data_IF_926612135451
#
_entry.id   IF_926612135451
#
_cell.length_a   1.000
_cell.length_b   1.000
_cell.length_c   1.000
_cell.angle_alpha   90.00
_cell.angle_beta   90.00
_cell.angle_gamma   90.00
#
_symmetry.space_group_name_H-M   'P 1'
#
loop_
_entity.id
_entity.type
_entity.pdbx_description
1 polymer ?
#
# COMPACT_ATOMS: atom_id res chain seq x y z
N UNK A 1 -28.48 15.26 19.68
CA UNK A 1 -26.97 14.73 18.89
C UNK A 1 -26.83 15.19 17.63
N UNK A 2 -25.73 15.85 17.52
CA UNK A 2 -25.13 16.21 16.35
C UNK A 2 -24.57 14.99 15.46
N UNK A 3 -25.12 14.73 14.65
CA UNK A 3 -24.67 13.88 13.53
C UNK A 3 -22.91 14.05 13.22
N UNK A 4 -22.36 13.17 14.29
CA UNK A 4 -20.66 13.39 13.79
C UNK A 4 -20.91 13.14 12.20
N UNK A 5 -20.28 14.30 11.36
CA UNK A 5 -20.31 13.97 9.99
C UNK A 5 -18.80 13.06 10.10
N UNK A 6 -18.75 11.85 9.66
CA UNK A 6 -17.19 11.03 9.68
C UNK A 6 -16.93 11.26 9.09
N UNK A 7 -15.54 11.44 9.47
CA UNK A 7 -14.28 12.08 8.94
C UNK A 7 -13.87 11.56 7.76
N UNK A 8 -14.15 12.10 6.59
CA UNK A 8 -14.48 10.89 5.43
C UNK A 8 -12.86 11.93 4.46
N UNK A 9 -12.58 10.78 3.05
CA UNK A 9 -11.80 11.43 2.40
C UNK A 9 -12.63 12.59 0.78
N UNK A 10 -11.37 13.20 0.82
CA UNK A 10 -11.60 14.42 -0.37
C UNK A 10 -12.16 13.36 -1.50
N UNK A 11 -13.57 13.00 -2.06
CA UNK A 11 -14.26 12.31 -2.87
C UNK A 11 -14.00 12.48 -4.05
N UNK A 12 -13.75 12.52 -4.87
CA UNK A 12 -13.99 12.68 -6.43
C UNK A 12 -14.55 11.66 -7.18
N UNK A 13 -15.15 11.60 -8.12
CA UNK A 13 -16.25 11.29 -8.87
C UNK A 13 -15.61 11.25 -10.94
N UNK A 14 -15.35 9.94 -11.36
CA UNK A 14 -14.98 10.20 -12.81
C UNK A 14 -15.46 9.02 -13.76
N UNK A 15 -16.03 9.33 -14.83
CA UNK A 15 -16.72 8.64 -15.98
C UNK A 15 -16.02 8.49 -16.83
N UNK A 16 -15.00 9.12 -16.82
CA UNK A 16 -13.92 8.75 -18.61
C UNK A 16 -13.08 9.70 -18.33
N UNK A 17 -11.70 9.16 -19.30
CA UNK A 17 -10.78 9.68 -19.52
C UNK A 17 -10.12 11.17 -18.68
N UNK A 18 -11.06 12.14 -20.17
CA UNK A 18 -11.04 13.40 -20.04
C UNK A 18 -11.14 13.90 -18.70
N UNK A 19 -12.43 13.51 -17.38
CA UNK A 19 -13.25 14.31 -16.33
C UNK A 19 -11.54 13.73 -15.13
N UNK A 20 -11.17 12.09 -15.11
CA UNK A 20 -9.62 11.89 -14.60
C UNK A 20 -8.79 13.14 -14.81
N UNK A 21 -8.06 13.19 -16.09
CA UNK A 21 -7.00 14.61 -15.98
C UNK A 21 -7.48 15.63 -16.08
N UNK A 22 -8.80 16.35 -15.49
CA UNK A 22 -9.64 17.63 -15.30
C UNK A 22 -9.40 17.09 -13.66
N UNK A 23 -9.65 16.07 -13.37
CA UNK A 23 -9.93 16.53 -11.24
C UNK A 23 -8.57 16.26 -11.60
N UNK A 24 -6.68 15.45 -11.99
CA UNK A 24 -5.94 15.57 -11.29
C UNK A 24 -4.97 17.17 -11.90
N UNK A 25 -5.63 17.67 -12.91
CA UNK A 25 -5.13 19.06 -13.11
C UNK A 25 -5.51 19.86 -11.70
N UNK A 26 -7.00 20.15 -11.52
CA UNK A 26 -7.44 20.62 -10.55
C UNK A 26 -6.67 20.73 -9.23
N UNK A 27 -6.53 18.94 -8.79
CA UNK A 27 -5.63 18.55 -7.53
C UNK A 27 -3.99 19.42 -8.30
N UNK A 28 -3.52 19.09 -9.08
CA UNK A 28 -2.07 19.55 -9.06
C UNK A 28 -1.75 21.47 -9.33
N UNK A 29 -2.83 21.92 -9.50
CA UNK A 29 -2.98 23.00 -9.25
C UNK A 29 -3.18 24.00 -7.57
N UNK A 30 -3.50 23.26 -7.03
CA UNK A 30 -3.69 23.62 -5.59
C UNK A 30 -2.44 22.94 -4.88
N UNK A 31 -2.03 21.74 -4.61
CA UNK A 31 -1.38 21.21 -4.44
C UNK A 31 0.15 21.10 -4.94
N UNK A 32 1.48 21.27 -4.80
CA UNK A 32 2.43 20.76 -5.02
C UNK A 32 2.98 19.16 -4.78
N UNK A 33 3.67 18.31 -5.48
CA UNK A 33 4.06 17.67 -4.95
C UNK A 33 3.09 16.20 -4.60
N UNK A 34 2.04 15.75 -5.98
CA UNK A 34 1.34 14.94 -5.18
C UNK A 34 1.66 13.90 -5.50
N UNK A 35 1.52 12.47 -5.01
CA UNK A 35 1.79 11.05 -5.55
C UNK A 35 0.56 10.20 -5.40
N UNK A 36 0.57 9.42 -6.19
CA UNK A 36 -1.20 8.47 -6.74
C UNK A 36 -0.69 7.69 -6.97
N UNK A 37 -1.60 6.25 -6.32
CA UNK A 37 -1.97 4.57 -6.21
C UNK A 37 -3.31 4.67 -6.63
N UNK A 38 -3.10 3.45 -7.67
CA UNK A 38 -3.99 2.95 -8.06
C UNK A 38 -4.39 1.52 -7.06
N UNK A 39 -6.11 1.51 -7.39
CA UNK A 39 -6.33 0.04 -6.74
C UNK A 39 -7.54 -0.40 -7.39
N UNK A 40 -7.50 -1.56 -8.08
CA UNK A 40 -8.41 -2.20 -8.91
C UNK A 40 -9.61 -2.53 -8.35
N UNK A 41 -9.82 -2.33 -6.97
CA UNK A 41 -10.97 -2.09 -6.04
C UNK A 41 -11.32 -1.21 -5.11
N UNK A 42 -12.23 0.02 -5.12
CA UNK A 42 -11.95 0.86 -4.41
C UNK A 42 -12.84 0.38 -2.56
N UNK A 43 -13.14 -0.11 -2.70
CA UNK A 43 -13.17 -1.15 -1.38
C UNK A 43 -11.83 -1.21 -0.40
N UNK A 44 -10.51 -1.41 -1.44
CA UNK A 44 -9.20 -1.65 -0.79
C UNK A 44 -8.90 -0.07 0.08
N UNK A 45 -8.29 -0.83 1.42
CA UNK A 45 -7.21 0.30 2.39
C UNK A 45 -5.77 0.40 2.04
N UNK A 46 -5.34 1.61 2.21
CA UNK A 46 -3.43 1.73 1.85
C UNK A 46 -3.09 0.90 2.84
N UNK A 47 -3.07 -0.13 2.59
CA UNK A 47 -2.37 -1.27 3.40
C UNK A 47 -1.06 -2.35 2.51
N UNK A 48 0.05 -2.34 3.21
CA UNK A 48 0.81 -3.28 2.52
C UNK A 48 0.58 -4.75 2.42
N UNK A 49 1.62 -5.28 1.18
CA UNK A 49 0.75 -6.47 0.52
C UNK A 49 1.19 -7.61 1.72
N UNK A 50 2.61 -7.31 2.53
CA UNK A 50 2.53 -8.01 3.80
C UNK A 50 1.92 -8.07 5.25
N UNK A 51 1.28 -7.08 4.85
CA UNK A 51 0.01 -6.91 6.13
C UNK A 51 -1.50 -7.29 6.17
N UNK A 52 -1.52 -7.48 4.81
CA UNK A 52 -3.71 -7.63 4.28
C UNK A 52 -3.77 -8.50 4.80
N UNK A 53 -3.07 -9.85 5.46
CA UNK A 53 -3.01 -10.96 6.17
C UNK A 53 -2.47 -10.86 7.36
N UNK A 54 -3.18 -10.60 8.29
CA UNK A 54 -2.69 -10.13 10.06
C UNK A 54 -3.52 -11.34 11.00
N UNK A 55 -3.59 -11.75 11.63
CA UNK A 55 -3.90 -12.74 12.60
C UNK A 55 -3.40 -12.00 13.93
N UNK A 56 -4.19 -11.72 14.90
CA UNK A 56 -4.55 -11.43 16.27
C UNK A 56 -3.81 -12.97 17.08
N UNK A 57 -2.63 -12.96 17.58
CA UNK A 57 -2.60 -14.28 18.18
C UNK A 57 -2.02 -14.47 19.72
N UNK A 58 -1.86 -13.43 20.42
CA UNK A 58 -2.01 -13.16 21.78
C UNK A 58 -2.43 -11.32 22.25
N UNK A 59 -2.84 -11.09 23.39
CA UNK A 59 -3.09 -9.88 23.81
C UNK A 59 -1.90 -9.52 24.82
N UNK A 60 -2.39 -8.43 24.97
CA UNK A 60 -1.37 -6.78 25.92
C UNK A 60 -0.64 -7.66 26.71
N UNK A 61 -0.93 -8.65 27.07
CA UNK A 61 -0.46 -9.58 28.94
C UNK A 61 0.40 -10.73 28.48
N UNK A 62 0.70 -10.76 26.86
CA UNK A 62 1.36 -12.12 26.30
C UNK A 62 0.47 -12.94 26.57
N UNK A 63 -0.93 -13.23 26.54
CA UNK A 63 -1.52 -14.28 26.66
C UNK A 63 -1.77 -15.18 25.50
N UNK A 64 -1.91 -16.13 25.18
CA UNK A 64 -2.54 -16.65 23.63
C UNK A 64 -3.77 -16.56 23.74
N UNK A 65 -4.42 -15.94 23.14
CA UNK A 65 -6.10 -15.70 22.23
C UNK A 65 -6.11 -17.15 21.18
N UNK A 66 -7.22 -17.08 20.79
CA UNK A 66 -7.95 -17.97 19.82
C UNK A 66 -7.18 -16.87 18.55
N UNK A 67 -6.43 -17.38 17.46
CA UNK A 67 -6.30 -16.94 16.28
C UNK A 67 -7.35 -16.61 15.50
N UNK A 68 -7.55 -14.91 15.34
CA UNK A 68 -8.42 -14.21 14.23
C UNK A 68 -7.56 -13.56 13.59
N UNK A 69 -8.31 -13.38 12.41
CA UNK A 69 -7.99 -12.42 11.42
C UNK A 69 -8.14 -10.93 12.00
N UNK A 70 -7.40 -10.15 11.70
CA UNK A 70 -7.48 -8.93 12.09
C UNK A 70 -8.15 -7.83 11.36
N UNK A 71 -9.62 -7.13 11.85
CA UNK A 71 -10.40 -7.09 10.81
C UNK A 71 -10.79 -5.56 11.44
N UNK A 72 -10.29 -5.69 13.08
CA UNK A 72 -10.31 -4.24 13.76
C UNK A 72 -8.97 -3.98 14.32
N UNK A 73 -9.28 -2.76 14.34
CA UNK A 73 -7.36 -1.83 14.45
C UNK A 73 -7.55 -1.28 15.92
N UNK A 74 -6.48 -1.25 17.14
CA UNK A 74 -6.77 -0.66 18.93
C UNK A 74 -5.36 -0.53 18.82
N UNK A 75 -5.43 0.22 20.09
CA UNK A 75 -3.79 0.59 20.97
C UNK A 75 -3.47 -0.52 21.67
N UNK A 76 -4.31 -1.34 22.24
CA UNK A 76 -3.96 -2.63 23.35
C UNK A 76 -2.55 -3.21 23.40
N UNK A 77 -1.79 -3.22 22.41
CA UNK A 77 -0.70 -3.89 21.76
C UNK A 77 -0.58 -5.31 21.71
N UNK A 78 -1.75 -5.71 21.52
CA UNK A 78 -1.70 -7.27 20.68
C UNK A 78 -0.77 -7.58 20.22
N UNK A 79 -0.20 -9.24 20.22
CA UNK A 79 0.57 -9.34 19.34
C UNK A 79 -0.04 -9.95 17.86
N UNK A 80 0.47 -9.50 16.79
CA UNK A 80 -0.32 -10.13 15.43
C UNK A 80 0.71 -10.87 14.50
N UNK A 81 0.31 -12.06 13.68
CA UNK A 81 1.33 -12.48 13.15
C UNK A 81 1.04 -12.21 11.67
N UNK A 82 1.96 -12.28 10.82
CA UNK A 82 1.80 -11.96 9.45
C UNK A 82 2.67 -12.27 8.22
N UNK A 83 3.05 -12.38 7.56
CA UNK A 83 3.86 -13.16 6.09
C UNK A 83 5.62 -12.90 6.99
N UNK A 84 6.43 -13.72 7.35
CA UNK A 84 7.62 -13.54 7.65
C UNK A 84 8.59 -13.03 6.35
N UNK A 85 8.30 -11.52 6.17
CA UNK A 85 8.91 -10.74 5.10
C UNK A 85 10.43 -10.65 5.72
N UNK A 86 11.31 -11.29 6.38
CA UNK A 86 12.76 -11.56 7.03
C UNK A 86 13.30 -12.25 6.13
N UNK A 87 12.20 -13.74 6.25
CA UNK A 87 12.76 -15.02 5.26
C UNK A 87 12.48 -14.88 3.94
N UNK A 88 11.26 -14.34 3.13
CA UNK A 88 11.47 -13.86 1.96
C UNK A 88 12.27 -12.98 1.67
N UNK A 89 12.95 -11.77 2.23
CA UNK A 89 13.51 -10.97 2.04
C UNK A 89 15.15 -11.93 1.46
N UNK A 90 15.37 -12.69 2.54
CA UNK A 90 16.60 -13.70 2.08
C UNK A 90 16.48 -14.20 1.30
N UNK A 91 15.83 -14.77 1.46
CA UNK A 91 15.52 -16.07 0.05
C UNK A 91 15.53 -15.31 -1.28
N UNK A 92 14.68 -14.14 -1.72
CA UNK A 92 14.94 -13.13 -3.13
C UNK A 92 16.34 -12.73 -3.31
N UNK A 93 17.01 -12.10 -2.15
CA UNK A 93 18.29 -11.77 -2.31
C UNK A 93 19.37 -12.94 -2.72
N UNK A 94 19.17 -13.88 -2.54
CA UNK A 94 20.15 -15.02 -3.09
C UNK A 94 19.89 -15.13 -4.50
N UNK A 95 18.38 -14.85 -5.29
CA UNK A 95 17.76 -15.18 -6.71
C UNK A 95 18.64 -14.03 -7.36
N UNK A 96 18.32 -12.89 -6.96
CA UNK A 96 17.86 -11.32 -7.53
C UNK A 96 19.99 -11.28 -7.72
N UNK A 97 20.69 -11.67 -7.30
CA UNK A 97 21.49 -10.82 -7.05
C UNK A 97 22.15 -11.14 -8.66
N UNK A 98 21.74 -12.35 -9.14
CA UNK A 98 22.71 -12.75 -10.80
C UNK A 98 21.71 -12.02 -11.41
N UNK A 99 20.78 -11.63 -12.02
CA UNK A 99 19.50 -10.99 -11.93
C UNK A 99 19.98 -9.08 -12.31
N UNK A 100 20.10 -8.56 -11.17
CA UNK A 100 20.39 -7.18 -11.06
C UNK A 100 21.68 -6.96 -11.80
N UNK A 101 21.41 -5.69 -12.49
CA UNK A 101 22.35 -4.61 -12.77
C UNK A 101 23.12 -4.06 -12.00
N UNK A 102 22.84 -3.55 -10.94
CA UNK A 102 23.19 -2.80 -9.82
C UNK A 102 22.71 -3.40 -8.33
N UNK A 103 23.82 -4.11 -7.49
CA UNK A 103 23.25 -4.67 -6.52
C UNK A 103 23.20 -3.68 -5.65
N UNK A 104 22.24 -3.65 -4.79
CA UNK A 104 21.56 -3.09 -3.66
C UNK A 104 22.49 -2.76 -2.73
N UNK A 105 22.61 -2.05 -2.09
CA UNK A 105 23.97 -1.12 -0.89
C UNK A 105 23.54 -1.67 0.28
N UNK A 106 21.99 -1.76 0.52
CA UNK A 106 21.18 -1.68 1.62
C UNK A 106 19.89 -2.38 1.85
N UNK A 107 19.50 -2.33 3.12
CA UNK A 107 18.55 -3.48 3.07
C UNK A 107 17.56 -2.49 2.56
N UNK A 108 17.08 -1.56 2.71
CA UNK A 108 15.99 -0.60 2.15
C UNK A 108 16.03 -0.76 0.84
N UNK A 109 16.73 -0.68 -0.02
CA UNK A 109 17.24 -0.94 -1.59
C UNK A 109 16.54 -2.54 -1.98
N UNK A 110 17.29 -3.26 -1.07
CA UNK A 110 16.88 -4.71 -1.19
C UNK A 110 15.09 -4.57 -0.91
N UNK A 111 14.36 -3.72 -0.07
CA UNK A 111 13.13 -3.85 0.14
C UNK A 111 12.23 -3.50 -1.34
N UNK A 112 13.07 -2.26 -1.53
CA UNK A 112 12.24 -1.59 -3.07
C UNK A 112 12.34 -2.67 -4.13
N UNK A 113 13.28 -3.15 -4.34
CA UNK A 113 13.58 -4.07 -5.24
C UNK A 113 12.50 -5.30 -5.50
N UNK A 114 12.47 -5.48 -3.86
CA UNK A 114 11.49 -7.26 -3.63
C UNK A 114 10.46 -6.44 -3.47
N UNK A 115 9.72 -5.76 -3.04
CA UNK A 115 8.61 -5.14 -3.40
C UNK A 115 7.94 -4.81 -5.35
N UNK A 116 9.14 -4.17 -6.21
CA UNK A 116 8.49 -4.42 -7.60
C UNK A 116 8.29 -5.52 -8.14
N UNK A 117 8.99 -6.34 -7.83
CA UNK A 117 8.72 -7.84 -8.35
C UNK A 117 7.82 -8.83 -7.92
N UNK A 118 7.07 -8.23 -6.79
CA UNK A 118 6.01 -9.01 -5.76
C UNK A 118 6.19 -9.99 -4.73
N UNK A 119 7.65 -9.24 -4.08
CA UNK A 119 7.51 -10.20 -3.05
C UNK A 119 6.32 -9.13 -1.63
N UNK A 120 5.87 -9.57 -1.08
CA UNK A 120 5.28 -8.56 0.06
C UNK A 120 6.08 -8.00 0.85
N UNK A 121 5.78 -6.75 0.98
CA UNK A 121 6.63 -6.09 2.06
C UNK A 121 6.15 -5.08 3.08
N UNK A 122 6.94 -4.66 3.52
CA UNK A 122 5.74 -3.44 4.61
C UNK A 122 6.03 -1.96 3.98
N UNK A 123 6.47 -1.93 2.58
CA UNK A 123 6.19 -0.92 1.74
C UNK A 123 5.14 -0.50 0.97
N UNK A 124 3.97 0.56 1.37
CA UNK A 124 3.38 0.65 0.28
C UNK A 124 3.64 1.42 -0.71
N UNK A 125 3.37 1.13 -2.43
CA UNK A 125 3.91 2.04 -3.16
C UNK A 125 3.07 2.94 -3.76
N UNK A 126 3.67 4.21 -4.35
CA UNK A 126 3.14 5.58 -4.84
C UNK A 126 3.87 5.68 -6.22
N UNK A 127 3.09 6.70 -6.87
CA UNK A 127 3.81 7.23 -7.87
C UNK A 127 3.41 8.34 -8.02
N UNK A 128 4.81 9.35 -8.64
CA UNK A 128 4.25 10.58 -9.05
C UNK A 128 3.69 10.86 -10.41
N UNK A 129 3.48 10.04 -10.93
CA UNK A 129 2.84 10.24 -12.47
C UNK A 129 1.26 9.70 -12.53
N UNK A 130 0.38 10.06 -12.68
CA UNK A 130 -1.29 10.00 -12.69
C UNK A 130 -1.41 8.57 -13.70
N UNK A 131 -1.01 8.84 -14.61
CA UNK A 131 -1.08 7.74 -15.57
C UNK A 131 -0.68 6.55 -15.28
N UNK A 132 0.15 6.31 -14.56
CA UNK A 132 1.12 4.69 -14.00
C UNK A 132 -0.35 4.35 -12.75
N UNK A 133 -0.71 5.80 -12.11
CA UNK A 133 -1.63 5.14 -10.73
C UNK A 133 -2.86 4.95 -11.76
N UNK A 134 -3.34 5.34 -12.68
CA UNK A 134 -4.61 4.75 -13.32
C UNK A 134 -4.52 3.72 -13.84
N UNK A 135 -3.35 3.09 -14.81
CA UNK A 135 -2.82 2.07 -14.96
C UNK A 135 -3.12 0.60 -14.02
N UNK A 136 -2.76 0.75 -12.97
CA UNK A 136 -2.74 -0.02 -11.45
C UNK A 136 -3.93 0.05 -11.40
N UNK A 137 -4.92 0.71 -11.59
CA UNK A 137 -6.29 0.69 -11.32
C UNK A 137 -7.22 0.20 -12.05
N UNK A 138 -7.07 0.19 -12.92
CA UNK A 138 -7.48 -0.20 -14.10
C UNK A 138 -7.19 -1.42 -14.84
N UNK A 139 -6.56 -2.02 -14.52
CA UNK A 139 -5.28 -3.30 -15.77
C UNK A 139 -6.03 -4.31 -15.26
N UNK A 140 -6.97 -4.44 -14.27
CA UNK A 140 -7.61 -6.31 -14.46
C UNK A 140 -8.61 -6.25 -14.93
N UNK A 141 -8.71 -7.42 -16.09
CA UNK A 141 -9.91 -7.39 -16.51
C UNK A 141 -11.06 -7.92 -16.05
N UNK A 142 -12.08 -7.80 -15.87
CA UNK A 142 -13.69 -7.40 -15.62
C UNK A 142 -14.45 -8.17 -16.68
N UNK A 143 -14.32 -8.69 -17.80
CA UNK A 143 -14.98 -9.13 -18.59
C UNK A 143 -15.50 -10.47 -17.74
N UNK A 144 -17.12 -10.11 -18.44
CA UNK A 144 -18.23 -11.33 -17.69
C UNK A 144 -18.84 -11.17 -16.48
N UNK A 145 -18.10 -9.85 -15.20
CA UNK A 145 -18.65 -10.02 -14.65
C UNK A 145 -20.22 -8.46 -14.21
N UNK A 146 -21.30 -9.12 -13.64
CA UNK A 146 -22.38 -8.32 -13.89
C UNK A 146 -21.94 -7.25 -13.16
N UNK A 147 -21.88 -5.97 -14.29
CA UNK A 147 -21.46 -4.84 -13.69
C UNK A 147 -23.13 -3.70 -13.33
N UNK A 148 -22.73 -2.72 -12.24
CA UNK A 148 -23.99 -1.76 -11.85
C UNK A 148 -23.61 -1.09 -13.23
N UNK A 149 -25.37 -0.68 -13.13
CA UNK A 149 -25.27 0.92 -13.63
C UNK A 149 -24.55 2.20 -13.22
N UNK A 150 -23.56 2.61 -14.07
CA UNK A 150 -22.76 4.18 -13.58
C UNK A 150 -23.48 4.73 -12.55
N UNK A 151 -25.23 4.94 -12.65
CA UNK A 151 -25.71 5.82 -11.27
C UNK A 151 -25.18 5.16 -10.05
N UNK A 152 -25.88 4.09 -9.68
CA UNK A 152 -25.81 2.83 -8.51
C UNK A 152 -24.38 2.46 -8.42
N UNK A 153 -23.38 3.11 -8.94
CA UNK A 153 -22.05 2.35 -8.47
C UNK A 153 -21.62 4.16 -7.74
N UNK A 154 -21.98 5.12 -8.57
CA UNK A 154 -21.79 6.62 -8.12
C UNK A 154 -22.24 7.23 -6.59
N UNK A 155 -23.34 6.12 -6.85
CA UNK A 155 -24.37 6.61 -5.13
C UNK A 155 -23.95 5.50 -4.37
N UNK A 156 -23.71 4.60 -4.49
CA UNK A 156 -23.17 3.50 -3.77
C UNK A 156 -21.81 4.24 -2.85
N UNK A 157 -20.91 5.08 -4.02
CA UNK A 157 -19.58 5.41 -3.55
C UNK A 157 -19.76 6.61 -2.77
N UNK A 158 -20.82 7.42 -3.18
CA UNK A 158 -21.11 8.83 -2.50
C UNK A 158 -21.44 8.41 -1.07
N UNK A 159 -22.32 7.35 -0.44
CA UNK A 159 -23.09 7.14 0.92
C UNK A 159 -21.43 5.96 1.03
N UNK A 160 -20.76 5.66 0.79
CA UNK A 160 -19.62 4.63 1.32
C UNK A 160 -18.07 4.51 0.20
N UNK A 161 -17.71 5.48 0.92
CA UNK A 161 -16.17 5.55 0.59
C UNK A 161 -15.42 4.66 0.19
N UNK A 162 -15.57 3.00 0.57
CA UNK A 162 -15.33 1.50 0.36
C UNK A 162 -16.19 0.88 -0.82
N UNK A 163 -16.67 1.24 -2.11
CA UNK A 163 -17.33 0.99 -2.75
C UNK A 163 -16.84 -0.28 -3.46
N UNK A 164 -17.26 -1.22 -3.50
CA UNK A 164 -16.52 -2.69 -4.77
C UNK A 164 -17.01 -2.35 -5.90
N UNK A 165 -17.91 -1.23 -6.19
CA UNK A 165 -18.66 -1.36 -7.90
C UNK A 165 -17.51 -0.61 -8.68
N UNK A 166 -16.03 -0.01 -8.19
CA UNK A 166 -15.32 0.74 -9.32
C UNK A 166 -14.16 0.44 -8.86
N UNK A 167 -13.20 1.24 -9.41
CA UNK A 167 -11.55 1.05 -9.27
C UNK A 167 -11.69 2.51 -8.51
N UNK A 168 -10.19 3.09 -7.83
CA UNK A 168 -9.99 4.21 -7.60
C UNK A 168 -8.53 4.26 -7.24
N UNK A 169 -8.08 6.09 -7.70
CA UNK A 169 -6.97 6.41 -7.07
C UNK A 169 -6.86 7.01 -6.54
N UNK A 170 -6.07 6.75 -5.11
CA UNK A 170 -5.93 7.59 -3.82
C UNK A 170 -4.69 8.71 -4.15
N UNK A 171 -4.50 10.26 -4.09
CA UNK A 171 -3.66 11.07 -4.33
C UNK A 171 -4.10 11.79 -2.49
N UNK A 172 -2.13 11.48 -2.66
CA UNK A 172 -1.65 12.43 -1.30
C UNK A 172 -0.91 13.51 -1.27
N UNK A 173 -0.87 14.39 -1.08
CA UNK A 173 0.65 14.90 -0.65
C UNK A 173 1.66 14.57 0.43
N UNK A 174 2.53 13.88 0.32
CA UNK A 174 3.35 13.72 1.01
C UNK A 174 4.43 13.80 2.10
N UNK A 175 4.25 14.86 1.82
CA UNK A 175 4.92 16.09 3.25
C UNK A 175 3.40 16.30 4.10
N UNK A 176 2.39 16.55 3.70
CA UNK A 176 1.15 16.61 4.85
C UNK A 176 1.10 15.50 5.12
N UNK A 177 1.19 14.64 4.49
CA UNK A 177 0.78 13.15 4.89
C UNK A 177 2.01 12.90 6.08
N UNK A 178 3.32 13.04 6.09
CA UNK A 178 4.19 13.16 7.07
C UNK A 178 4.17 13.98 7.83
N UNK A 179 3.46 14.82 8.31
CA UNK A 179 3.19 16.13 8.94
C UNK A 179 2.38 15.69 9.94
N UNK A 180 1.41 14.43 9.80
CA UNK A 180 0.22 14.12 10.00
C UNK A 180 0.35 12.65 10.91
N UNK A 181 0.90 12.06 10.28
CA UNK A 181 1.20 10.58 10.55
C UNK A 181 2.73 10.06 11.19
N UNK A 182 3.65 11.06 10.42
CA UNK A 182 4.98 9.47 10.40
C UNK A 182 5.64 9.68 12.05
N UNK A 183 5.36 10.77 13.17
CA UNK A 183 5.59 10.65 14.28
C UNK A 183 7.25 11.27 14.25
N UNK A 184 7.57 11.61 13.42
CA UNK A 184 8.71 12.30 13.40
C UNK A 184 9.05 13.56 13.30
N UNK A 185 10.37 14.44 14.12
CA UNK A 185 10.55 16.15 14.17
C UNK A 185 11.40 16.59 13.71
N UNK A 186 11.38 17.60 13.27
CA UNK A 186 12.80 17.92 12.59
C UNK A 186 13.70 18.20 13.39
N UNK A 187 14.86 18.20 13.33
CA UNK A 187 15.90 17.90 14.02
C UNK A 187 16.53 19.45 14.84
N UNK A 188 15.96 18.99 16.28
CA UNK A 188 16.39 19.90 17.22
C UNK A 188 14.93 20.80 17.65
N UNK A 189 13.86 20.33 16.98
CA UNK A 189 12.48 21.10 17.19
C UNK A 189 11.72 20.18 18.01
N UNK A 190 10.40 20.58 17.88
CA UNK A 190 9.20 19.52 18.12
C UNK A 190 7.97 19.84 17.05
N UNK A 191 8.74 20.22 15.95
CA UNK A 191 7.85 20.60 14.95
C UNK A 191 7.82 19.04 13.60
N UNK A 192 6.75 18.48 13.44
CA UNK A 192 6.65 17.25 12.70
C UNK A 192 7.37 17.37 11.07
N UNK A 193 7.91 16.49 10.70
CA UNK A 193 8.57 16.65 9.06
C UNK A 193 6.68 16.80 8.30
N UNK A 194 7.25 18.18 7.51
CA UNK A 194 6.46 18.17 6.13
C UNK A 194 7.03 17.78 4.78
N UNK A 195 8.05 17.04 4.62
CA UNK A 195 8.74 16.31 3.46
C UNK A 195 8.97 15.10 3.72
N UNK A 196 8.98 14.37 2.38
CA UNK A 196 9.22 13.28 2.12
C UNK A 196 11.13 12.54 2.90
N UNK A 197 11.01 11.59 3.44
CA UNK A 197 12.27 11.57 3.68
C UNK A 197 13.33 10.82 2.32
N UNK A 198 14.35 11.51 2.29
CA UNK A 198 15.46 10.67 1.48
C UNK A 198 15.94 9.27 1.32
N UNK A 199 15.56 7.95 0.97
CA UNK A 199 16.19 6.73 1.38
C UNK A 199 17.40 6.87 1.69
N UNK A 200 18.54 7.31 0.11
CA UNK A 200 19.76 7.64 0.26
C UNK A 200 20.12 8.16 1.27
N UNK A 201 19.74 9.18 1.75
CA UNK A 201 20.33 10.47 3.12
C UNK A 201 20.00 9.60 4.35
N UNK A 202 18.82 9.14 4.29
CA UNK A 202 18.77 8.87 5.78
C UNK A 202 18.37 7.01 6.09
N UNK A 203 19.09 6.69 5.56
CA UNK A 203 18.98 5.23 5.14
C UNK A 203 18.77 3.97 6.38
N UNK A 204 20.06 5.22 7.60
CA UNK A 204 20.66 4.58 8.63
C UNK A 204 19.34 4.88 9.87
N UNK A 205 18.64 5.82 10.11
CA UNK A 205 17.86 6.04 10.97
C UNK A 205 16.31 5.06 10.19
N UNK A 206 16.40 5.34 9.22
CA UNK A 206 14.89 4.46 8.56
C UNK A 206 15.45 3.07 8.91
N UNK A 207 15.73 2.15 8.90
CA UNK A 207 16.50 1.32 9.19
C UNK A 207 16.60 1.17 10.49
N UNK A 208 16.90 1.72 11.41
CA UNK A 208 17.35 1.18 13.05
C UNK A 208 15.60 1.77 13.08
N UNK A 209 14.85 2.51 13.03
CA UNK A 209 13.66 2.82 12.86
C UNK A 209 12.65 1.68 12.16
N UNK A 210 13.08 0.81 11.26
CA UNK A 210 12.34 -0.40 10.63
C UNK A 210 12.59 -1.96 10.96
N UNK A 211 13.89 -1.98 11.76
CA UNK A 211 14.68 -2.93 12.12
C UNK A 211 14.63 -3.67 13.68
N UNK A 212 15.07 -2.69 14.53
CA UNK A 212 15.64 -2.39 16.12
C UNK A 212 14.09 -2.57 17.06
N UNK A 213 12.92 -2.94 16.60
CA UNK A 213 11.76 -3.08 17.11
C UNK A 213 11.61 -1.92 18.87
N UNK A 214 12.49 -0.91 18.84
CA UNK A 214 12.43 -0.11 20.07
C UNK A 214 11.45 1.42 19.45
N UNK A 215 11.80 1.46 18.84
CA UNK A 215 10.28 3.04 18.39
C UNK A 215 9.24 2.16 17.24
N UNK A 216 7.68 2.72 17.78
CA UNK A 216 6.98 2.41 17.28
C UNK A 216 6.60 3.54 16.10
N UNK A 217 7.49 2.62 14.72
CA UNK A 217 7.58 3.52 13.08
C UNK A 217 6.48 3.59 12.76
N UNK A 218 5.69 4.35 12.87
CA UNK A 218 4.21 5.36 12.35
C UNK A 218 4.71 4.89 10.87
N UNK A 219 3.67 5.00 9.60
CA UNK A 219 3.81 4.98 7.98
C UNK A 219 4.66 6.46 8.22
N UNK A 220 5.58 6.30 6.86
CA UNK A 220 6.23 7.58 6.71
C UNK A 220 6.75 7.48 5.03
N UNK A 221 6.23 8.71 3.92
CA UNK A 221 6.65 8.79 3.11
C UNK A 221 7.99 9.11 2.83
N UNK A 222 8.78 8.33 2.18
CA UNK A 222 9.68 7.61 1.34
C UNK A 222 10.10 8.32 -0.13
N UNK A 223 11.28 8.78 -0.43
CA UNK A 223 11.70 8.86 -1.99
C UNK A 223 13.02 7.54 -1.91
N UNK A 224 12.43 6.86 -3.26
CA UNK A 224 14.11 5.42 -3.62
C UNK A 224 14.66 6.31 -4.20
N UNK A 225 15.64 5.26 -4.12
CA UNK A 225 16.86 5.64 -4.85
C UNK A 225 16.83 4.30 -6.29
N UNK A 226 17.01 5.46 -7.55
CA UNK A 226 16.47 4.79 -8.92
C UNK A 226 17.58 3.88 -9.57
N UNK A 227 17.75 2.39 -8.21
CA UNK A 227 18.27 1.66 -8.82
C UNK A 227 18.16 0.27 -9.95
N UNK A 228 16.75 0.11 -10.17
CA UNK A 228 16.16 -0.36 -10.67
C UNK A 228 15.28 0.32 -12.37
N UNK A 229 15.36 -0.36 -12.88
CA UNK A 229 14.60 0.40 -14.29
C UNK A 229 12.68 0.41 -13.94
N UNK A 230 12.39 -0.66 -13.42
CA UNK A 230 10.88 -0.67 -13.11
C UNK A 230 10.72 0.71 -12.16
N UNK A 231 11.37 0.75 -10.88
CA UNK A 231 11.53 1.68 -10.07
C UNK A 231 11.24 3.16 -10.87
N UNK A 232 11.96 3.40 -11.98
CA UNK A 232 11.92 4.70 -12.65
C UNK A 232 11.22 4.68 -13.54
N UNK A 233 10.56 3.62 -14.30
CA UNK A 233 9.58 3.98 -15.70
C UNK A 233 7.81 3.90 -14.45
N UNK A 234 7.73 3.40 -13.23
CA UNK A 234 6.99 3.82 -12.44
C UNK A 234 7.32 5.03 -11.91
N UNK A 235 7.75 5.42 -11.79
CA UNK A 235 7.77 6.77 -10.81
C UNK A 235 7.83 6.78 -9.26
N UNK A 236 8.20 5.45 -9.05
CA UNK A 236 8.10 4.62 -7.78
C UNK A 236 8.47 5.43 -6.50
N UNK A 237 7.53 6.18 -5.62
CA UNK A 237 7.78 6.36 -4.37
C UNK A 237 7.17 5.08 -2.90
N UNK A 238 7.61 5.57 -1.79
CA UNK A 238 6.75 4.26 -1.09
C UNK A 238 6.60 5.18 0.34
N UNK A 239 5.46 4.43 1.01
CA UNK A 239 5.37 4.71 2.40
C UNK A 239 5.90 3.49 3.42
N UNK A 240 6.37 3.65 4.27
CA UNK A 240 7.03 2.74 4.93
C UNK A 240 6.39 2.54 6.64
N UNK A 241 5.81 1.03 6.93
CA UNK A 241 5.01 0.79 8.24
C UNK A 241 5.62 0.70 9.20
N UNK A 242 6.33 0.19 8.83
CA UNK A 242 7.42 -0.09 10.12
C UNK A 242 6.66 -1.82 11.33
N UNK A 243 6.62 -1.02 12.34
CA UNK A 243 5.52 -1.68 13.70
C UNK A 243 4.02 -1.83 13.28
N UNK A 244 3.70 -1.19 12.39
CA UNK A 244 2.33 -0.14 12.10
C UNK A 244 1.27 -1.05 11.65
N UNK A 245 0.39 -1.97 11.96
CA UNK A 245 -0.43 -2.90 11.23
C UNK A 245 -1.54 -2.15 10.51
N UNK A 246 -1.68 -1.24 10.88
CA UNK A 246 -3.21 -0.47 10.75
C UNK A 246 -3.07 -0.05 8.93
N UNK A 247 -4.02 -0.01 8.58
CA UNK A 247 -4.28 0.92 7.32
C UNK A 247 -4.01 2.56 7.35
N UNK A 248 -3.16 2.79 6.15
CA UNK A 248 -2.93 4.80 6.47
C UNK A 248 -4.22 5.37 6.62
N UNK A 249 -5.43 4.72 6.24
CA UNK A 249 -7.13 5.42 5.19
C UNK A 249 -7.54 5.29 7.07
N UNK A 250 -7.18 4.33 7.71
CA UNK A 250 -7.66 4.03 9.15
C UNK A 250 -7.50 5.57 9.98
N UNK A 251 -6.40 6.02 10.00
CA UNK A 251 -6.34 7.16 10.40
C UNK A 251 -7.13 8.30 10.09
N UNK A 252 -7.96 8.91 11.24
CA UNK A 252 -9.14 9.59 10.60
C UNK A 252 -8.37 10.94 10.18
N UNK A 253 -7.85 11.56 10.71
CA UNK A 253 -6.31 12.99 10.04
C UNK A 253 -5.83 12.62 9.00
N UNK A 254 -5.14 11.33 8.53
CA UNK A 254 -4.66 10.82 6.77
C UNK A 254 -5.96 10.54 5.59
N UNK A 255 -7.16 10.49 6.97
CA UNK A 255 -8.07 9.97 5.62
C UNK A 255 -9.01 11.60 5.25
N UNK A 256 -8.46 12.12 6.15
CA UNK A 256 -9.22 13.50 5.79
C UNK A 256 -8.30 14.55 4.45
N UNK A 257 -7.07 14.41 4.87
CA UNK A 257 -6.17 15.08 3.98
C UNK A 257 -5.84 14.11 2.32
N UNK A 258 -6.52 12.70 2.04
CA UNK A 258 -6.23 12.27 0.90
C UNK A 258 -7.15 12.42 0.23
N UNK A 259 -7.07 12.16 -1.00
CA UNK A 259 -8.00 12.96 -1.84
C UNK A 259 -8.38 11.03 -2.32
N UNK A 260 -9.69 10.54 -2.90
CA UNK A 260 -9.90 9.33 -3.57
C UNK A 260 -10.74 9.55 -4.69
N UNK A 261 -10.20 9.40 -5.50
CA UNK A 261 -10.92 9.13 -7.24
C UNK A 261 -11.33 8.18 -7.56
N UNK A 262 -12.64 7.95 -7.68
CA UNK A 262 -13.57 6.67 -7.95
C UNK A 262 -14.05 6.94 -9.72
N UNK A 263 -13.54 5.38 -9.74
CA UNK A 263 -13.88 5.08 -11.37
C UNK A 263 -15.10 3.52 -11.49
N UNK A 264 -16.30 4.33 -11.77
CA UNK A 264 -16.91 3.09 -12.04
C UNK A 264 -15.96 2.04 -12.84
N UNK A 265 -16.83 0.86 -12.50
CA UNK A 265 -16.17 -0.36 -13.94
C UNK A 265 -16.29 -0.37 -15.37
N UNK A 266 -17.57 0.51 -15.93
CA UNK A 266 -17.88 0.46 -16.92
C UNK A 266 -17.59 1.53 -17.53
N UNK A 267 -16.64 2.22 -16.83
CA UNK A 267 -15.78 3.53 -17.46
C UNK A 267 -14.48 3.38 -18.02
N UNK A 268 -14.03 1.68 -17.42
CA UNK A 268 -12.75 0.70 -17.93
C UNK A 268 -12.40 1.24 -18.71
N UNK A 269 -12.83 0.71 -19.60
CA UNK A 269 -12.57 0.20 -21.39
C UNK A 269 -11.94 1.17 -21.58
N UNK A 270 -12.65 2.19 -22.17
CA UNK A 270 -12.46 3.58 -22.25
C UNK A 270 -10.86 3.92 -21.96
N UNK A 271 -10.63 4.49 -20.59
CA UNK A 271 -9.91 4.45 -19.82
C UNK A 271 -8.47 3.96 -20.45
N UNK A 272 -8.63 2.46 -20.54
CA UNK A 272 -7.64 1.46 -20.73
C UNK A 272 -7.31 2.05 -22.44
N UNK A 273 -8.12 2.16 -23.41
CA UNK A 273 -7.85 2.34 -24.43
C UNK A 273 -7.01 3.72 -25.07
N UNK A 274 -7.39 5.13 -23.81
CA UNK A 274 -6.57 6.06 -24.02
C UNK A 274 -5.45 6.07 -23.28
N UNK A 275 -4.93 5.04 -22.38
CA UNK A 275 -3.32 4.76 -21.83
C UNK A 275 -2.91 3.66 -23.05
N UNK A 276 -3.50 3.27 -23.46
CA UNK A 276 -2.75 2.19 -24.91
C UNK A 276 -2.71 3.44 -26.03
N UNK A 277 -3.19 4.26 -26.08
CA UNK A 277 -2.66 5.48 -27.15
C UNK A 277 -1.92 6.38 -26.97
N UNK A 278 -1.34 6.46 -25.03
CA UNK A 278 -0.80 7.42 -24.45
C UNK A 278 0.85 6.11 -24.15
N UNK A 279 0.82 5.21 -24.99
CA UNK A 279 1.44 4.11 -24.46
C UNK A 279 2.15 3.86 -23.18
N UNK A 280 1.08 4.02 -22.44
CA UNK A 280 1.47 3.29 -21.04
C UNK A 280 0.71 1.81 -21.33
N UNK A 281 1.94 0.43 -21.09
CA UNK A 281 1.32 -0.13 -21.49
C UNK A 281 2.09 -1.46 -20.36
N UNK A 282 1.93 -2.28 -19.86
CA UNK A 282 2.23 -3.40 -19.20
C UNK A 282 3.69 -3.39 -19.56
N UNK A 283 4.38 -3.49 -21.02
CA UNK A 283 5.64 -3.66 -21.27
C UNK A 283 6.48 -2.29 -20.80
N UNK A 284 5.74 -0.84 -21.08
CA UNK A 284 6.52 -0.15 -20.84
C UNK A 284 6.50 0.12 -18.93
N UNK A 285 5.68 -0.29 -18.36
CA UNK A 285 5.51 -0.56 -16.97
C UNK A 285 6.20 -1.19 -16.12
N UNK A 286 6.40 -2.34 -16.46
CA UNK A 286 6.84 -4.10 -16.00
C UNK A 286 8.60 -4.20 -16.99
N UNK A 287 8.66 -4.08 -18.14
CA UNK A 287 9.14 -5.06 -18.95
C UNK A 287 9.07 -6.21 -18.25
N UNK A 288 10.07 -7.09 -19.27
CA UNK A 288 10.51 -8.58 -19.02
C UNK A 288 11.84 -8.65 -17.91
N UNK A 289 11.43 -9.65 -17.10
CA UNK A 289 12.11 -10.43 -15.73
C UNK A 289 11.78 -11.42 -15.39
N UNK A 290 12.35 -12.82 -15.44
CA UNK A 290 11.86 -14.13 -14.97
C UNK A 290 11.86 -13.55 -13.34
N UNK A 291 12.34 -12.62 -12.40
CA UNK A 291 11.92 -12.31 -11.22
C UNK A 291 10.98 -12.67 -11.04
N UNK A 292 9.72 -12.21 -11.61
CA UNK A 292 8.57 -11.71 -11.28
C UNK A 292 8.15 -13.61 -10.81
N UNK A 293 8.20 -14.24 -11.56
CA UNK A 293 8.18 -15.87 -11.58
C UNK A 293 8.85 -16.55 -9.81
N UNK A 294 10.00 -16.22 -9.68
CA UNK A 294 10.95 -16.57 -8.84
C UNK A 294 10.32 -15.84 -7.65
N UNK A 295 9.83 -14.62 -7.64
CA UNK A 295 8.77 -13.79 -6.52
C UNK A 295 7.92 -14.14 -6.00
N UNK A 296 6.75 -14.70 -6.98
CA UNK A 296 5.44 -15.24 -6.53
C UNK A 296 5.51 -16.95 -6.09
N UNK A 297 6.42 -17.74 -6.37
CA UNK A 297 6.82 -18.14 -5.86
C UNK A 297 7.25 -18.36 -4.18
N UNK A 298 8.42 -17.78 -4.06
CA UNK A 298 8.54 -17.47 -2.86
C UNK A 298 7.09 -16.67 -1.92
N UNK A 299 6.69 -16.04 -2.25
CA UNK A 299 5.36 -15.07 -1.70
C UNK A 299 4.32 -16.77 -1.70
N UNK A 300 3.92 -17.37 -2.54
CA UNK A 300 2.81 -18.34 -2.26
C UNK A 300 3.43 -19.76 -1.01
N UNK A 301 4.60 -19.79 -1.20
CA UNK A 301 5.48 -20.94 -0.06
C UNK A 301 5.52 -20.07 1.41
N UNK A 302 4.93 -18.76 1.29
CA UNK A 302 5.45 -18.09 2.74
C UNK A 302 4.18 -18.10 3.37
N UNK A 303 3.35 -17.44 2.22
CA UNK A 303 1.66 -17.81 2.88
C UNK A 303 1.28 -18.79 2.90
N UNK A 304 1.66 -20.00 2.49
CA UNK A 304 1.30 -21.30 3.35
C UNK A 304 1.88 -21.64 4.38
N UNK A 305 3.29 -20.94 4.62
CA UNK A 305 3.56 -20.98 5.66
C UNK A 305 3.08 -20.57 6.98
N UNK A 306 2.70 -19.55 6.93
CA UNK A 306 1.65 -18.48 7.57
C UNK A 306 0.30 -19.30 7.99
N UNK A 307 -0.13 -19.61 6.95
CA UNK A 307 -1.66 -19.94 7.09
C UNK A 307 -1.39 -21.51 8.07
N UNK A 308 -0.19 -22.55 7.71
CA UNK A 308 -0.13 -23.74 8.45
C UNK A 308 0.21 -23.35 10.18
N UNK A 309 1.16 -22.33 10.57
CA UNK A 309 1.33 -22.55 11.86
C UNK A 309 0.39 -21.65 12.73
N UNK A 310 -0.60 -20.36 11.82
CA UNK A 310 -1.94 -19.83 12.84
C UNK A 310 -2.80 -21.43 12.97
N UNK A 311 -3.15 -22.29 11.60
CA UNK A 311 -3.76 -23.03 11.84
C UNK A 311 -3.27 -24.02 13.03
N UNK A 312 -2.16 -24.04 13.41
CA UNK A 312 -1.31 -24.81 14.50
C UNK A 312 -1.92 -23.75 15.70
N UNK A 313 -1.86 -22.72 15.99
CA UNK A 313 -1.88 -21.94 16.66
C UNK A 313 -3.45 -22.54 17.45
N UNK A 314 -4.52 -22.36 16.38
CA UNK A 314 -5.88 -22.56 16.77
C UNK A 314 -5.85 -24.10 17.21
N UNK A 315 -5.34 -25.40 16.66
CA UNK A 315 -5.34 -25.96 17.14
C UNK A 315 -4.89 -25.87 18.83
N UNK A 316 -3.52 -25.48 19.61
CA UNK A 316 -3.13 -25.47 20.59
C UNK A 316 -4.32 -24.60 21.72
N UNK A 317 -4.65 -23.55 20.93
CA UNK A 317 -5.46 -23.03 22.18
C UNK A 317 -6.89 -23.67 21.97
N UNK A 318 -7.13 -24.49 21.28
CA UNK A 318 -8.89 -25.48 22.06
C UNK A 318 -8.22 -26.57 22.62
N UNK A 319 -6.75 -27.32 22.61
CA UNK A 319 -6.42 -28.39 23.77
C UNK A 319 -6.18 -27.70 24.96
N UNK A 320 -5.59 -26.25 24.73
CA UNK A 320 -5.53 -25.75 26.47
C UNK A 320 -6.80 -25.14 26.87
N UNK A 321 -7.83 -25.02 26.14
CA UNK A 321 -9.32 -24.72 26.86
C UNK A 321 -10.08 -25.99 27.13
N UNK A 322 -9.33 -27.47 27.04
CA UNK A 322 -10.49 -29.00 27.20
C UNK A 322 -10.18 -29.20 28.25
N UNK A 323 -8.61 -28.63 28.99
CA UNK A 323 -7.82 -29.08 29.85
C UNK A 323 -8.14 -27.92 31.53
#
# INVERSE_FOLDING_TARGET
MKQDIALDFQKHIVTNFKEYLDVVKSLKSKEENLWFRGQDNASFQLVPSALRNCYEIKDQFDRDIKPQKLTEYNNKGNQVAYINVHSMLQEFKLIAKQHLRIEPTNNLEWHFIAQHYGIPTKLLDWSTDSLVALFFAIQKNREGLLQDNIENAIEDFRCNSYSDKGASVFVVNPGELNKVIAGYTKGGTEEPIDFTLNSAIYNEQIEKGFLDGSNQLLPCCITSTPIDKRICRQSGNFTIHGSFVWPIDHIDQAKKIIHKIFIPYNCIEEMKEMLYALDVTENSLYGHSDLDSYSKDISNKNQEKLRLAVNELKIKYNQQMIK
#
